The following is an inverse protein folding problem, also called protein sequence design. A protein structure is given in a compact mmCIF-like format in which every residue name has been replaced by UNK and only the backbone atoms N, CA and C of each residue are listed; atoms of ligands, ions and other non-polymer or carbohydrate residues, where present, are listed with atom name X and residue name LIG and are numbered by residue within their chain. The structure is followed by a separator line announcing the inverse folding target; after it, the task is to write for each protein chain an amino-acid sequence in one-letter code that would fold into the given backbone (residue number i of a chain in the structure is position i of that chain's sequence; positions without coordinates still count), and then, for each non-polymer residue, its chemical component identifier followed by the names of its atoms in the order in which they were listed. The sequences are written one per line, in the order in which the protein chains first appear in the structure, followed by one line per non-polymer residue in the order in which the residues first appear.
data_IF_721943134028
#
_entry.id   IF_721943134028
#
_cell.length_a   1.000
_cell.length_b   1.000
_cell.length_c   1.000
_cell.angle_alpha   90.00
_cell.angle_beta   90.00
_cell.angle_gamma   90.00
#
_symmetry.space_group_name_H-M   'P 1'
#
loop_
_entity.id
_entity.type
_entity.pdbx_description
1 polymer ?
#
# COMPACT_ATOMS: atom_id res chain seq x y z
N UNK A 1 -11.37 -39.57 -10.37
CA UNK A 1 -11.43 -38.24 -10.40
C UNK A 1 -12.48 -37.67 -9.19
N UNK A 2 -11.57 -36.81 -8.75
CA UNK A 2 -11.55 -35.98 -7.14
C UNK A 2 -12.17 -34.29 -7.64
N UNK A 3 -13.25 -34.30 -7.24
CA UNK A 3 -13.87 -32.95 -7.36
C UNK A 3 -13.52 -32.03 -6.18
N UNK A 4 -12.54 -31.08 -6.12
CA UNK A 4 -12.11 -30.72 -5.11
C UNK A 4 -13.06 -28.84 -5.44
N UNK A 5 -14.57 -29.24 -4.86
CA UNK A 5 -15.05 -28.00 -4.49
C UNK A 5 -14.87 -26.76 -3.28
N UNK A 6 -13.84 -26.03 -3.67
CA UNK A 6 -13.29 -24.02 -3.03
C UNK A 6 -14.52 -24.09 -2.67
N UNK A 7 -15.10 -24.50 -1.69
CA UNK A 7 -16.64 -23.35 -1.11
C UNK A 7 -16.05 -22.30 -0.65
N UNK A 8 -15.82 -21.52 -1.44
CA UNK A 8 -15.89 -19.57 -1.03
C UNK A 8 -17.26 -19.42 -0.62
N UNK A 9 -17.59 -19.35 0.76
CA UNK A 9 -18.77 -19.14 1.13
C UNK A 9 -19.04 -17.02 1.14
N UNK A 10 -19.63 -16.84 0.20
CA UNK A 10 -19.84 -15.65 -0.63
C UNK A 10 -20.13 -14.57 0.98
N UNK A 11 -19.63 -13.34 0.91
CA UNK A 11 -19.65 -12.71 2.41
C UNK A 11 -20.90 -12.48 2.30
N UNK A 12 -21.71 -12.42 3.66
CA UNK A 12 -22.94 -12.02 4.43
C UNK A 12 -23.30 -10.51 3.98
N UNK A 13 -24.66 -10.41 3.27
CA UNK A 13 -25.11 -9.27 2.81
C UNK A 13 -24.87 -7.99 4.17
N UNK A 14 -24.60 -8.45 5.37
CA UNK A 14 -24.31 -7.19 6.42
C UNK A 14 -22.88 -7.01 6.28
N UNK A 15 -22.16 -7.71 5.89
CA UNK A 15 -20.53 -7.61 5.94
C UNK A 15 -20.22 -6.87 4.91
N UNK A 16 -20.95 -6.38 3.64
CA UNK A 16 -20.75 -6.06 2.56
C UNK A 16 -21.28 -4.05 3.07
N UNK A 17 -22.50 -4.31 4.07
CA UNK A 17 -22.95 -3.09 3.92
C UNK A 17 -21.99 -2.59 5.66
N UNK A 18 -21.00 -3.23 6.58
CA UNK A 18 -20.39 -2.74 7.53
C UNK A 18 -19.14 -2.20 7.16
N UNK A 19 -18.75 -2.84 5.44
CA UNK A 19 -17.32 -2.49 5.17
C UNK A 19 -17.96 -0.97 4.10
N UNK A 20 -18.45 -0.94 3.83
CA UNK A 20 -19.25 -0.05 3.02
C UNK A 20 -19.22 1.34 4.24
N UNK A 21 -20.26 1.12 5.26
CA UNK A 21 -19.97 2.26 6.26
C UNK A 21 -18.53 2.63 6.80
N UNK A 22 -17.51 1.38 7.19
CA UNK A 22 -16.20 1.95 7.11
C UNK A 22 -15.38 2.76 6.31
N UNK A 23 -15.66 2.43 4.60
CA UNK A 23 -15.10 3.34 3.29
C UNK A 23 -15.55 4.24 3.34
N UNK A 24 -16.88 4.72 3.68
CA UNK A 24 -17.34 6.22 4.02
C UNK A 24 -16.76 6.91 5.12
N UNK A 25 -16.75 6.46 6.26
CA UNK A 25 -16.32 6.68 7.07
C UNK A 25 -14.67 7.43 7.14
N UNK A 26 -14.21 6.46 6.85
CA UNK A 26 -12.45 6.57 6.20
C UNK A 26 -12.46 7.91 5.24
N UNK A 27 -13.20 7.47 4.26
CA UNK A 27 -12.72 9.14 3.05
C UNK A 27 -13.98 10.50 4.09
N UNK A 28 -14.38 10.53 4.78
CA UNK A 28 -14.99 11.35 5.73
C UNK A 28 -13.73 11.94 6.61
N UNK A 29 -13.01 11.02 6.29
CA UNK A 29 -11.76 11.90 7.89
C UNK A 29 -12.08 10.62 8.88
N UNK A 30 -12.88 10.25 9.05
CA UNK A 30 -12.79 9.57 10.73
C UNK A 30 -12.11 8.58 11.14
N UNK A 31 -10.65 8.71 11.19
CA UNK A 31 -9.82 7.85 11.07
C UNK A 31 -10.00 7.05 12.61
N UNK A 32 -10.35 7.90 13.82
CA UNK A 32 -9.96 7.28 14.97
C UNK A 32 -11.22 6.47 14.82
N UNK A 33 -12.33 6.75 14.54
CA UNK A 33 -14.16 5.90 14.67
C UNK A 33 -13.46 4.64 13.88
N UNK A 34 -12.62 4.76 12.61
CA UNK A 34 -12.28 3.61 11.10
C UNK A 34 -11.60 2.57 12.27
N UNK A 35 -10.50 3.35 13.35
CA UNK A 35 -9.52 2.15 14.01
C UNK A 35 -9.93 1.77 14.84
N UNK A 36 -11.00 2.24 15.71
CA UNK A 36 -11.75 1.44 16.81
C UNK A 36 -12.48 0.35 16.16
N UNK A 37 -12.91 0.51 15.03
CA UNK A 37 -14.09 -0.71 15.16
C UNK A 37 -13.55 -1.20 14.55
N UNK A 38 -12.20 -1.21 13.95
CA UNK A 38 -11.40 -2.63 12.59
C UNK A 38 -10.99 -3.10 14.44
N UNK A 39 -10.47 -2.53 15.60
CA UNK A 39 -10.34 -3.10 16.25
C UNK A 39 -10.78 -4.29 17.10
N UNK A 40 -12.49 -3.78 17.41
CA UNK A 40 -13.31 -4.74 17.30
C UNK A 40 -13.52 -6.14 16.76
N UNK A 41 -13.57 -5.62 15.30
CA UNK A 41 -13.80 -6.24 14.12
C UNK A 41 -12.53 -7.84 13.83
N UNK A 42 -10.91 -7.24 14.79
CA UNK A 42 -10.11 -7.96 14.86
C UNK A 42 -10.14 -8.89 15.79
N UNK A 43 -10.83 -8.40 17.04
CA UNK A 43 -11.33 -9.73 18.50
C UNK A 43 -12.25 -10.52 18.08
N UNK A 44 -13.19 -9.86 17.37
CA UNK A 44 -14.10 -10.90 16.50
C UNK A 44 -13.90 -11.96 15.78
N UNK A 45 -13.09 -11.88 14.09
CA UNK A 45 -13.07 -12.35 12.90
C UNK A 45 -11.52 -11.97 12.66
N UNK A 46 -11.03 -12.60 11.58
CA UNK A 46 -10.37 -12.03 10.37
C UNK A 46 -10.33 -11.27 9.66
N UNK A 47 -9.96 -10.26 8.99
CA UNK A 47 -10.42 -9.07 8.30
C UNK A 47 -10.05 -9.82 6.53
N UNK A 48 -11.00 -9.61 5.91
CA UNK A 48 -11.23 -9.71 4.87
C UNK A 48 -9.97 -8.74 3.97
N UNK A 49 -9.78 -9.28 2.56
CA UNK A 49 -8.71 -8.88 1.82
C UNK A 49 -8.50 -7.27 1.83
N UNK A 50 -9.99 -6.98 1.46
CA UNK A 50 -10.78 -5.59 1.42
C UNK A 50 -9.98 -4.40 2.81
N UNK A 51 -10.53 -5.49 3.35
CA UNK A 51 -10.05 -4.30 5.38
C UNK A 51 -9.08 -4.62 5.65
N UNK A 52 -8.04 -5.66 5.37
CA UNK A 52 -6.59 -5.27 5.53
C UNK A 52 -5.92 -4.02 4.92
N UNK A 53 -6.51 -3.72 3.77
CA UNK A 53 -5.96 -2.79 2.45
C UNK A 53 -6.82 -1.17 3.43
N UNK A 54 -7.61 -1.19 3.80
CA UNK A 54 -8.41 -0.24 4.37
C UNK A 54 -8.08 -0.08 5.85
N UNK A 55 -7.57 -1.02 6.43
CA UNK A 55 -7.19 -0.96 8.17
C UNK A 55 -5.39 -0.49 8.06
N UNK A 56 -4.63 -1.07 7.01
CA UNK A 56 -3.29 -0.34 6.68
C UNK A 56 -3.40 1.65 6.25
N UNK A 57 -4.28 1.83 5.45
CA UNK A 57 -4.52 2.98 5.31
C UNK A 57 -4.82 3.74 6.40
N UNK A 58 -5.77 3.18 7.18
CA UNK A 58 -6.23 4.10 8.48
C UNK A 58 -4.97 4.29 8.88
N UNK A 59 -4.18 3.17 9.87
CA UNK A 59 -3.23 3.05 10.39
C UNK A 59 -1.89 4.05 10.44
N UNK A 60 -1.58 3.99 9.07
CA UNK A 60 -0.45 4.74 8.02
C UNK A 60 -1.00 6.12 7.95
N UNK A 61 -2.56 6.76 7.35
CA UNK A 61 -2.88 8.57 7.55
C UNK A 61 -3.08 9.02 9.18
N UNK A 62 -3.25 8.15 10.16
CA UNK A 62 -3.28 7.97 11.43
C UNK A 62 -1.94 8.43 12.09
N UNK A 63 -1.07 8.09 11.84
CA UNK A 63 0.30 7.71 12.09
C UNK A 63 0.35 6.95 12.84
N UNK A 64 -0.09 5.92 13.36
CA UNK A 64 0.29 5.09 14.37
C UNK A 64 0.96 3.62 14.09
N UNK A 65 2.16 4.12 13.66
CA UNK A 65 3.49 3.72 13.19
C UNK A 65 3.85 2.32 14.15
N UNK A 66 3.16 2.15 15.50
CA UNK A 66 3.72 0.97 15.65
C UNK A 66 2.47 -0.18 15.90
N UNK A 67 1.22 0.20 15.68
CA UNK A 67 0.53 -0.63 15.43
C UNK A 67 0.42 -1.03 13.51
N UNK A 68 0.70 0.16 13.16
CA UNK A 68 0.96 0.14 11.41
C UNK A 68 2.12 -1.21 11.99
N UNK A 69 3.19 -1.39 11.99
CA UNK A 69 4.46 -2.46 11.65
C UNK A 69 3.89 -3.54 12.42
N UNK A 70 3.21 -3.74 13.56
CA UNK A 70 2.67 -4.68 13.92
C UNK A 70 1.61 -5.70 13.24
N UNK A 71 0.58 -4.70 12.39
CA UNK A 71 -0.20 -4.81 11.46
C UNK A 71 0.82 -5.68 10.39
N UNK A 72 1.55 -5.08 9.55
CA UNK A 72 2.09 -5.63 8.78
C UNK A 72 3.37 -6.77 9.03
N UNK A 73 3.38 -7.78 9.97
CA UNK A 73 3.82 -8.71 10.26
C UNK A 73 3.17 -9.61 10.53
N UNK A 74 2.19 -9.86 10.25
CA UNK A 74 1.06 -10.72 10.32
C UNK A 74 0.06 -10.91 9.12
N UNK A 75 0.41 -9.64 8.28
CA UNK A 75 -0.93 -9.37 7.24
C UNK A 75 -0.04 -10.52 5.99
N UNK A 76 -0.66 -11.61 5.64
CA UNK A 76 -0.57 -12.72 4.76
C UNK A 76 -0.03 -12.33 3.24
N UNK A 77 -1.18 -11.10 2.69
CA UNK A 77 -1.33 -10.33 1.69
C UNK A 77 -1.06 -8.71 1.62
N UNK A 78 -0.04 -8.91 0.92
CA UNK A 78 0.74 -7.50 0.85
C UNK A 78 0.66 -6.66 -0.98
N UNK A 79 -0.63 -6.43 -0.92
CA UNK A 79 -0.38 -5.40 -2.55
C UNK A 79 0.45 -4.49 -2.67
N UNK A 80 0.74 -4.08 -4.24
CA UNK A 80 1.51 -2.91 -4.15
C UNK A 80 1.26 -1.77 -3.74
N UNK A 81 -0.08 -1.44 -3.35
CA UNK A 81 -0.41 -0.36 -2.17
C UNK A 81 0.29 -0.26 -0.77
N UNK A 82 -0.35 -1.27 -0.17
CA UNK A 82 0.30 -1.74 0.94
C UNK A 82 2.15 -1.47 1.29
N UNK A 83 2.61 -2.01 -0.25
CA UNK A 83 4.04 -1.82 0.12
C UNK A 83 5.03 -0.49 0.00
N UNK A 84 3.80 0.31 -0.68
CA UNK A 84 4.44 1.42 -0.89
C UNK A 84 4.23 1.97 0.60
N UNK A 85 2.98 2.23 0.96
CA UNK A 85 2.65 2.78 2.55
C UNK A 85 4.07 2.49 3.58
N UNK A 86 4.03 0.54 3.36
CA UNK A 86 5.35 0.43 4.25
C UNK A 86 6.45 1.22 4.17
N UNK A 87 7.01 1.55 3.33
CA UNK A 87 8.44 2.14 2.63
C UNK A 87 8.27 3.67 2.99
N UNK A 88 7.27 3.83 2.85
CA UNK A 88 6.56 5.21 3.24
C UNK A 88 6.28 5.46 4.79
N UNK A 89 6.12 4.34 5.31
CA UNK A 89 6.08 4.39 7.04
C UNK A 89 7.77 4.44 7.48
N UNK A 90 8.52 3.49 7.11
CA UNK A 90 9.86 3.14 7.12
C UNK A 90 10.64 4.66 7.41
N UNK A 91 10.39 5.37 6.17
CA UNK A 91 10.78 6.69 6.05
C UNK A 91 10.34 7.75 7.23
N UNK A 92 8.75 7.49 7.59
CA UNK A 92 8.55 8.55 8.44
C UNK A 92 8.47 8.48 9.64
N UNK A 93 8.43 6.83 10.03
CA UNK A 93 8.76 6.51 11.85
C UNK A 93 10.42 6.25 12.02
N UNK A 94 10.12 7.59 13.30
CA UNK A 94 11.40 8.73 13.59
C UNK A 94 12.23 7.34 14.17
N UNK A 95 11.66 6.51 14.45
CA UNK A 95 12.46 5.04 15.16
C UNK A 95 13.19 4.29 13.75
N UNK A 96 14.16 3.49 14.24
CA UNK A 96 14.46 2.90 13.36
C UNK A 96 14.13 1.30 13.26
N UNK A 97 13.57 1.08 12.21
CA UNK A 97 13.10 -0.40 11.87
C UNK A 97 13.72 -0.94 11.04
N UNK A 98 14.02 -2.37 11.33
CA UNK A 98 15.16 -3.55 10.22
C UNK A 98 13.49 -3.57 9.32
N UNK A 99 13.80 -3.46 7.99
CA UNK A 99 13.19 -3.83 7.30
C UNK A 99 14.18 -5.47 6.08
N UNK A 100 12.83 -6.57 6.20
CA UNK A 100 13.43 -7.93 5.75
C UNK A 100 13.92 -7.89 4.31
N UNK A 101 15.17 -8.76 3.25
CA UNK A 101 15.29 -8.63 2.67
C UNK A 101 13.99 -9.26 1.36
N UNK A 102 13.02 -9.93 2.18
CA UNK A 102 11.17 -10.24 1.25
C UNK A 102 11.09 -9.24 1.43
N UNK A 103 10.54 -8.23 2.52
CA UNK A 103 10.02 -6.77 1.94
C UNK A 103 10.60 -6.11 1.39
N UNK A 104 12.43 -5.93 1.12
CA UNK A 104 12.77 -5.41 0.03
C UNK A 104 12.48 -5.98 -1.35
N UNK A 105 12.55 -7.20 -1.29
CA UNK A 105 12.37 -7.59 -3.00
C UNK A 105 10.71 -7.38 -3.30
N UNK A 106 10.11 -6.72 -2.33
CA UNK A 106 8.53 -6.59 -3.09
C UNK A 106 8.64 -5.36 -3.41
N UNK A 107 9.76 -4.47 -2.68
CA UNK A 107 9.97 -3.31 -3.42
C UNK A 107 10.38 -2.74 -5.09
N UNK A 108 11.45 -3.39 -5.16
CA UNK A 108 12.17 -3.88 -6.47
C UNK A 108 11.53 -4.58 -7.34
N UNK A 109 10.16 -5.59 -6.68
CA UNK A 109 8.98 -5.83 -8.06
C UNK A 109 8.45 -4.54 -8.36
N UNK A 110 8.19 -3.51 -7.81
CA UNK A 110 7.54 -2.49 -8.27
C UNK A 110 8.24 -1.29 -9.43
N UNK A 111 9.76 -1.19 -9.29
CA UNK A 111 10.25 -0.21 -9.90
C UNK A 111 10.16 -0.08 -11.22
N UNK A 112 9.34 -1.47 -12.22
CA UNK A 112 9.54 -1.27 -13.31
C UNK A 112 8.04 -0.29 -13.91
N UNK A 113 7.00 -0.11 -12.64
CA UNK A 113 5.60 0.16 -12.95
C UNK A 113 5.59 0.75 -12.06
N UNK A 114 6.12 1.72 -11.39
CA UNK A 114 5.85 2.85 -9.89
C UNK A 114 7.19 3.59 -9.79
N UNK A 115 6.51 4.74 -10.42
CA UNK A 115 7.99 5.73 -10.12
C UNK A 115 8.10 6.19 -8.66
N UNK A 116 7.07 6.40 -8.15
CA UNK A 116 7.31 6.44 -6.69
C UNK A 116 7.56 4.83 -6.06
N UNK A 117 7.66 3.37 -6.50
CA UNK A 117 8.34 2.71 -5.84
C UNK A 117 10.25 3.25 -6.15
N UNK A 118 10.23 3.48 -7.26
CA UNK A 118 11.69 4.22 -7.33
C UNK A 118 12.13 5.05 -6.17
N UNK A 119 11.48 5.96 -6.39
CA UNK A 119 11.57 7.38 -5.48
C UNK A 119 11.63 6.45 -3.95
N UNK A 120 10.84 6.10 -3.40
CA UNK A 120 11.30 5.45 -2.22
C UNK A 120 12.78 4.64 -2.16
N UNK A 121 13.00 3.41 -3.23
CA UNK A 121 14.04 2.71 -3.20
C UNK A 121 14.86 3.22 -2.92
N UNK A 122 15.21 4.77 -3.85
CA UNK A 122 16.69 5.49 -3.79
C UNK A 122 16.66 6.32 -2.28
N UNK A 123 15.56 6.94 -2.04
CA UNK A 123 15.61 7.20 -0.66
C UNK A 123 16.07 6.54 0.93
N UNK A 124 15.13 5.09 0.62
CA UNK A 124 16.30 3.90 1.58
C UNK A 124 17.26 3.53 1.38
N UNK A 125 17.96 3.00 0.22
CA UNK A 125 19.26 3.12 -0.39
C UNK A 125 19.73 4.27 0.10
N UNK A 126 20.11 4.81 1.22
CA UNK A 126 20.57 6.38 1.12
C UNK A 126 22.33 6.31 0.94
N UNK A 127 23.10 4.86 0.24
CA UNK A 127 24.47 4.79 0.54
C UNK A 127 24.61 3.32 -1.28
N UNK A 128 25.43 4.16 -2.16
CA UNK A 128 25.88 2.85 -3.10
C UNK A 128 24.75 2.70 -3.97
N UNK A 129 23.98 3.52 -4.88
CA UNK A 129 23.43 3.29 -6.29
C UNK A 129 24.37 2.74 -7.42
N UNK A 130 23.70 1.64 -7.57
CA UNK A 130 25.03 1.24 -9.09
C UNK A 130 24.03 2.07 -10.58
N UNK A 131 25.06 2.46 -10.84
CA UNK A 131 24.87 3.41 -12.35
C UNK A 131 23.39 2.17 -13.28
N UNK A 132 23.46 1.20 -12.73
CA UNK A 132 22.08 0.40 -13.91
C UNK A 132 20.80 0.82 -12.65
N UNK A 133 20.93 0.77 -11.67
CA UNK A 133 19.36 1.89 -10.90
C UNK A 133 19.50 3.17 -11.20
N UNK A 134 20.58 3.61 -11.36
CA UNK A 134 20.03 5.39 -11.46
C UNK A 134 19.76 5.58 -13.01
N UNK A 135 19.65 4.53 -14.11
CA UNK A 135 19.56 4.52 -15.28
C UNK A 135 18.27 3.63 -15.96
N UNK A 136 17.95 3.09 -15.07
CA UNK A 136 16.55 2.35 -14.77
C UNK A 136 15.56 3.86 -14.31
N UNK A 137 15.73 4.37 -13.21
CA UNK A 137 15.22 5.89 -12.85
C UNK A 137 14.93 6.78 -13.94
N UNK A 138 16.34 7.37 -14.45
CA UNK A 138 16.11 8.19 -15.76
C UNK A 138 15.37 7.59 -16.59
N UNK A 139 15.28 6.74 -17.28
CA UNK A 139 14.15 5.73 -18.47
C UNK A 139 12.78 5.77 -17.70
N UNK A 140 12.76 5.73 -16.94
CA UNK A 140 11.07 5.98 -16.18
C UNK A 140 10.91 6.84 -15.73
N UNK A 141 11.61 8.43 -15.19
CA UNK A 141 11.10 9.48 -15.46
C UNK A 141 10.95 9.71 -16.53
N UNK A 142 11.93 9.48 -17.93
CA UNK A 142 11.30 10.00 -19.10
C UNK A 142 10.19 9.49 -19.69
N UNK A 143 10.24 7.93 -19.50
CA UNK A 143 8.35 7.32 -19.69
C UNK A 143 7.40 8.33 -19.11
N UNK A 144 8.03 8.69 -17.87
CA UNK A 144 6.57 9.63 -17.24
C UNK A 144 6.38 11.13 -17.64
N UNK A 145 7.66 11.41 -18.19
CA UNK A 145 7.40 12.60 -18.64
C UNK A 145 6.75 12.77 -20.64
N UNK A 146 7.12 11.80 -20.62
CA UNK A 146 6.21 11.38 -21.95
C UNK A 146 4.95 11.50 -21.86
N UNK A 147 4.29 10.70 -20.77
CA UNK A 147 2.79 10.25 -20.57
C UNK A 147 2.36 11.82 -20.72
N UNK A 148 2.94 12.53 -19.42
CA UNK A 148 2.19 13.87 -19.05
C UNK A 148 2.27 14.69 -20.13
N UNK A 149 3.48 14.61 -20.79
CA UNK A 149 3.08 15.90 -22.47
C UNK A 149 2.53 15.34 -23.60
N UNK A 150 2.38 13.94 -23.32
CA UNK A 150 0.72 13.95 -24.25
C UNK A 150 -0.78 13.73 -23.43
N UNK A 151 -0.82 13.49 -21.98
CA UNK A 151 -1.80 14.12 -21.70
C UNK A 151 -2.08 15.83 -21.50
N UNK A 152 -1.09 16.21 -21.63
CA UNK A 152 -0.91 18.16 -21.84
C UNK A 152 -1.77 18.49 -22.76
N UNK A 153 -1.37 17.66 -24.09
CA UNK A 153 -1.88 17.95 -25.67
C UNK A 153 -2.72 17.27 -25.92
N UNK A 154 -3.57 16.02 -25.30
CA UNK A 154 -4.70 15.89 -25.04
C UNK A 154 -5.77 16.66 -24.40
N UNK A 155 -5.78 17.02 -23.50
CA UNK A 155 -6.60 17.93 -22.48
C UNK A 155 -6.51 19.28 -23.10
N UNK A 156 -5.63 19.77 -24.04
CA UNK A 156 -5.75 20.86 -25.00
C UNK A 156 -5.27 22.28 -24.02
N UNK A 157 -4.54 21.92 -23.14
CA UNK A 157 -3.62 22.92 -22.63
C UNK A 157 -2.65 23.63 -23.62
N UNK A 158 -3.22 24.31 -24.65
CA UNK A 158 -2.27 24.98 -25.37
C UNK A 158 -1.65 26.14 -23.94
N UNK A 159 0.03 26.17 -24.69
CA UNK A 159 0.84 26.89 -23.93
C UNK A 159 0.35 28.24 -24.23
#
# INVERSE_FOLDING_TARGET
MILFCVYCSPPSSSEKNEYKILTDAYRAGHLTVVSSIFKEIRGKRKFTEEEEILYSKTLFYSGEWKEFFNHWSVVSIKTPEMVLFYFKAVLLAKTPISVSSSDESKLIELLPVSPEACLLYLKFNKNKHTNKEKKLFLAQWKQFQTQADRLHKELGEKK
#
